data_IF_931763711676
#
_entry.id   IF_931763711676
#
_cell.length_a   1.000
_cell.length_b   1.000
_cell.length_c   1.000
_cell.angle_alpha   90.00
_cell.angle_beta   90.00
_cell.angle_gamma   90.00
#
_symmetry.space_group_name_H-M   'P 1'
#
loop_
_entity.id
_entity.type
_entity.pdbx_description
1 polymer ?
#
# COMPACT_ATOMS: atom_id res chain seq x y z
N UNK A 1 -21.86 19.22 -20.64
CA UNK A 1 -20.57 18.91 -21.35
C UNK A 1 -20.28 17.31 -20.21
N UNK A 2 -20.62 16.19 -20.99
CA UNK A 2 -20.24 15.28 -20.28
C UNK A 2 -18.87 14.56 -19.88
N UNK A 3 -18.11 15.09 -18.84
CA UNK A 3 -16.55 14.33 -18.76
C UNK A 3 -17.10 12.84 -18.73
N UNK A 4 -16.45 12.29 -19.96
CA UNK A 4 -15.87 10.79 -19.99
C UNK A 4 -14.95 10.49 -19.17
N UNK A 5 -15.34 9.12 -18.91
CA UNK A 5 -14.54 8.70 -17.53
C UNK A 5 -13.34 8.51 -18.22
N UNK A 6 -11.86 9.25 -17.65
CA UNK A 6 -10.73 9.21 -18.02
C UNK A 6 -10.10 7.49 -18.13
N UNK A 7 -10.66 6.26 -17.56
CA UNK A 7 -10.51 5.22 -18.06
C UNK A 7 -11.30 4.21 -19.19
N UNK A 8 -11.87 5.09 -19.83
CA UNK A 8 -12.61 4.52 -21.12
C UNK A 8 -12.09 5.12 -22.38
N UNK A 9 -11.11 4.52 -23.30
CA UNK A 9 -10.75 5.10 -24.48
C UNK A 9 -9.33 5.61 -24.22
N UNK A 10 -8.50 5.57 -25.62
CA UNK A 10 -7.41 6.48 -25.86
C UNK A 10 -6.77 8.01 -24.96
N UNK A 11 -8.16 8.21 -24.23
CA UNK A 11 -7.47 9.56 -24.25
C UNK A 11 -6.33 9.32 -22.97
N UNK A 12 -4.83 9.16 -23.03
CA UNK A 12 -4.26 9.14 -22.37
C UNK A 12 -3.16 9.92 -21.89
N UNK A 13 -3.80 10.83 -22.14
CA UNK A 13 -2.80 12.31 -21.88
C UNK A 13 -2.78 12.93 -20.97
N UNK A 14 -3.53 12.46 -19.34
CA UNK A 14 -3.07 12.92 -18.47
C UNK A 14 -2.16 11.73 -17.80
N UNK A 15 -1.09 11.91 -17.23
CA UNK A 15 -0.20 10.97 -16.46
C UNK A 15 -0.83 10.29 -15.06
N UNK A 16 -1.19 9.46 -15.45
CA UNK A 16 -1.79 8.71 -14.47
C UNK A 16 -0.34 7.57 -14.01
N UNK A 17 -0.11 7.94 -13.12
CA UNK A 17 0.86 7.36 -11.83
C UNK A 17 0.48 6.44 -11.36
N UNK A 18 1.11 5.09 -11.65
CA UNK A 18 1.23 3.43 -11.68
C UNK A 18 2.69 3.29 -11.42
N UNK A 19 2.13 2.58 -10.28
CA UNK A 19 3.76 2.12 -9.18
C UNK A 19 3.36 0.62 -8.11
N UNK A 20 4.66 0.48 -7.66
CA UNK A 20 5.13 -0.80 -7.65
C UNK A 20 3.60 -1.76 -7.88
N UNK A 21 4.02 -2.53 -8.58
CA UNK A 21 3.48 -3.85 -9.57
C UNK A 21 3.86 -4.71 -9.09
N UNK A 22 2.88 -5.54 -8.01
CA UNK A 22 2.94 -6.28 -6.97
C UNK A 22 2.61 -7.80 -7.53
N UNK A 23 3.47 -9.47 -7.95
CA UNK A 23 2.47 -10.43 -8.32
C UNK A 23 1.63 -10.63 -7.08
N UNK A 24 0.38 -11.32 -7.04
CA UNK A 24 -0.24 -11.83 -5.79
C UNK A 24 -1.04 -12.98 -6.25
N UNK A 25 -1.57 -13.92 -5.29
CA UNK A 25 -2.28 -14.32 -5.64
C UNK A 25 -1.33 -16.08 -6.12
N UNK A 26 0.02 -16.16 -5.94
CA UNK A 26 0.93 -16.98 -6.14
C UNK A 26 1.40 -17.12 -7.86
N UNK A 27 1.06 -15.66 -8.46
CA UNK A 27 1.39 -14.91 -9.61
C UNK A 27 0.14 -14.95 -10.44
N UNK A 28 -0.98 -15.17 -10.25
CA UNK A 28 -2.34 -15.15 -10.80
C UNK A 28 -2.54 -13.71 -11.15
N UNK A 29 -2.60 -13.09 -10.52
CA UNK A 29 -2.55 -11.29 -10.49
C UNK A 29 -1.62 -10.56 -9.79
N UNK A 30 -1.59 -9.35 -10.50
CA UNK A 30 -1.24 -7.97 -10.06
C UNK A 30 -1.90 -6.99 -9.64
N UNK A 31 -1.33 -6.59 -8.24
CA UNK A 31 -1.94 -5.48 -7.47
C UNK A 31 -0.83 -4.37 -8.04
N UNK A 32 -1.52 -3.37 -7.64
CA UNK A 32 -0.60 -2.51 -8.50
C UNK A 32 -1.26 -1.21 -7.46
N UNK A 33 -0.66 0.16 -7.54
CA UNK A 33 -1.23 1.20 -6.86
C UNK A 33 -1.32 1.99 -8.04
N UNK A 34 -2.48 3.12 -8.26
CA UNK A 34 -2.75 3.97 -9.29
C UNK A 34 -3.79 5.12 -9.09
N UNK A 35 -3.62 6.15 -9.49
CA UNK A 35 -4.71 7.48 -8.96
C UNK A 35 -5.50 7.98 -10.30
N UNK A 36 -5.21 6.77 -11.34
CA UNK A 36 -6.39 6.88 -12.29
C UNK A 36 -7.62 7.09 -12.09
N UNK A 37 -8.34 6.83 -11.06
CA UNK A 37 -9.78 7.32 -10.90
C UNK A 37 -10.12 8.69 -9.81
N UNK A 38 -9.09 9.39 -9.38
CA UNK A 38 -8.84 10.44 -8.47
C UNK A 38 -8.71 11.52 -9.53
N UNK A 39 -8.28 11.48 -10.31
CA UNK A 39 -7.76 12.58 -11.43
C UNK A 39 -9.15 13.31 -11.17
N UNK A 40 -10.64 13.32 -11.07
CA UNK A 40 -11.63 13.72 -11.28
C UNK A 40 -12.38 14.31 -10.02
N UNK A 41 -11.74 13.66 -9.14
CA UNK A 41 -12.71 14.14 -7.78
C UNK A 41 -11.31 15.53 -6.88
N UNK A 42 -10.47 15.87 -7.45
CA UNK A 42 -9.47 16.90 -6.59
C UNK A 42 -8.90 16.68 -5.91
N UNK A 43 -9.42 15.43 -5.50
CA UNK A 43 -8.50 14.67 -3.69
C UNK A 43 -7.83 13.77 -4.10
N UNK A 44 -5.98 14.05 -4.57
CA UNK A 44 -5.29 13.25 -4.98
C UNK A 44 -5.42 11.93 -3.82
N UNK A 45 -5.78 11.35 -4.27
CA UNK A 45 -5.90 9.55 -3.73
C UNK A 45 -5.44 8.54 -4.56
N UNK A 46 -4.33 7.45 -3.86
CA UNK A 46 -4.30 6.68 -4.85
C UNK A 46 -4.51 5.30 -3.88
N UNK A 47 -5.41 4.64 -5.15
CA UNK A 47 -6.38 3.27 -4.85
C UNK A 47 -4.77 2.06 -5.00
N UNK A 48 -5.29 0.80 -4.83
CA UNK A 48 -5.27 -0.06 -5.02
C UNK A 48 -5.55 -0.72 -5.78
N UNK A 49 -5.16 -1.01 -7.12
CA UNK A 49 -6.20 -1.96 -8.15
C UNK A 49 -5.64 -3.56 -8.31
N UNK A 50 -6.35 -4.05 -8.81
CA UNK A 50 -6.05 -5.62 -9.10
C UNK A 50 -6.86 -5.95 -10.29
N UNK A 51 -5.36 -6.88 -11.50
CA UNK A 51 -5.72 -7.04 -12.61
C UNK A 51 -5.19 -8.31 -12.80
N UNK A 52 -5.98 -9.45 -12.98
CA UNK A 52 -5.25 -10.64 -13.85
C UNK A 52 -3.64 -10.58 -14.70
N UNK A 53 -3.11 -11.58 -14.68
CA UNK A 53 -2.03 -12.37 -15.05
C UNK A 53 -1.95 -11.94 -16.37
N UNK A 54 -3.50 -11.80 -16.99
CA UNK A 54 -3.87 -12.13 -18.22
C UNK A 54 -4.03 -10.71 -18.31
N UNK A 55 -4.08 -9.82 -18.06
CA UNK A 55 -4.49 -8.59 -18.07
C UNK A 55 -5.97 -7.97 -18.06
N UNK A 56 -6.70 -9.30 -17.64
CA UNK A 56 -8.15 -8.98 -17.28
C UNK A 56 -8.75 -8.46 -16.82
N UNK A 57 -10.39 -8.54 -15.68
CA UNK A 57 -10.87 -8.72 -14.94
C UNK A 57 -10.03 -7.45 -13.86
N UNK A 58 -9.90 -6.54 -14.42
CA UNK A 58 -9.07 -4.97 -13.48
C UNK A 58 -9.96 -4.30 -12.49
N UNK A 59 -10.08 -4.41 -11.21
CA UNK A 59 -10.89 -3.70 -10.41
C UNK A 59 -10.10 -2.89 -9.52
N UNK A 60 -11.05 -2.06 -8.58
CA UNK A 60 -10.36 -0.95 -7.33
C UNK A 60 -10.40 -2.34 -6.05
N UNK A 61 -9.23 -3.05 -5.60
CA UNK A 61 -9.31 -3.75 -4.42
C UNK A 61 -9.17 -2.77 -3.18
N UNK A 62 -8.78 -1.75 -3.19
CA UNK A 62 -8.40 -1.11 -2.01
C UNK A 62 -8.98 0.74 -2.72
N UNK A 63 -10.16 1.08 -2.00
CA UNK A 63 -10.38 2.30 -2.30
C UNK A 63 -9.88 3.37 -1.32
N UNK A 64 -9.00 4.14 -2.17
CA UNK A 64 -7.87 5.40 -1.69
C UNK A 64 -8.87 6.42 -1.43
N UNK A 65 -10.26 6.34 -1.69
CA UNK A 65 -11.23 7.69 -1.39
C UNK A 65 -11.32 7.41 0.36
N UNK A 66 -11.28 5.75 0.52
CA UNK A 66 -11.74 5.11 2.07
C UNK A 66 -10.22 5.49 3.19
N UNK A 67 -9.11 4.69 1.87
CA UNK A 67 -8.31 5.09 3.10
C UNK A 67 -6.57 5.71 2.80
N UNK A 68 -7.18 6.90 1.88
CA UNK A 68 -6.31 8.02 1.20
C UNK A 68 -5.11 7.25 0.41
N UNK A 69 -3.71 7.81 0.66
CA UNK A 69 -2.58 7.56 0.05
C UNK A 69 -2.38 6.55 0.21
N UNK A 70 -3.03 5.02 -0.09
CA UNK A 70 -2.63 3.65 0.10
C UNK A 70 -1.32 3.27 -0.15
N UNK A 71 -0.17 2.60 -0.19
CA UNK A 71 1.13 2.58 -0.13
C UNK A 71 1.63 1.00 -0.05
N UNK A 72 1.55 0.07 -1.24
CA UNK A 72 2.11 -1.36 -1.51
C UNK A 72 3.26 -1.54 -0.68
N UNK A 73 3.18 -2.49 0.62
CA UNK A 73 4.38 -3.00 0.96
C UNK A 73 5.21 -4.10 -0.10
N UNK A 74 4.31 -5.37 0.07
CA UNK A 74 4.77 -6.61 -0.62
C UNK A 74 3.57 -7.40 -0.51
N UNK A 75 3.52 -8.98 -0.63
CA UNK A 75 2.31 -10.14 -0.47
C UNK A 75 3.17 -11.31 -0.11
N UNK A 76 1.87 -12.54 0.20
CA UNK A 76 2.30 -13.62 0.62
C UNK A 76 1.21 -14.52 0.34
N UNK A 77 0.84 -15.27 -0.94
CA UNK A 77 -0.12 -15.71 -1.38
C UNK A 77 -1.01 -15.16 -1.93
N UNK A 78 -2.35 -15.00 -1.26
CA UNK A 78 -3.57 -14.08 -1.83
C UNK A 78 -2.94 -13.25 -0.54
N UNK A 79 -1.84 -12.65 0.51
CA UNK A 79 -2.73 -11.82 1.08
C UNK A 79 -1.68 -10.71 0.20
N UNK A 80 -1.76 -9.33 0.37
CA UNK A 80 -1.09 -8.25 -0.26
C UNK A 80 -1.50 -7.51 1.28
N UNK A 81 -0.30 -6.64 1.52
CA UNK A 81 0.02 -5.77 2.45
C UNK A 81 0.61 -4.11 2.08
N UNK A 82 0.17 -3.33 2.78
CA UNK A 82 -0.68 -2.08 2.35
C UNK A 82 -0.56 -1.44 3.36
N UNK A 83 0.14 -0.09 3.16
CA UNK A 83 -0.50 1.32 4.34
C UNK A 83 -1.02 2.46 3.75
N UNK A 84 -1.72 2.36 4.82
CA UNK A 84 -2.67 3.69 4.97
C UNK A 84 -1.89 5.04 4.68
N UNK A 85 -2.96 6.32 4.73
CA UNK A 85 -2.60 7.54 4.76
C UNK A 85 -2.61 7.68 6.47
N UNK A 86 -2.99 7.13 7.47
CA UNK A 86 -2.95 7.29 8.46
C UNK A 86 -2.12 6.46 9.24
N UNK A 87 -1.33 5.67 8.26
CA UNK A 87 0.13 4.84 8.29
C UNK A 87 -0.27 3.80 9.22
N UNK A 88 -1.37 3.50 9.38
CA UNK A 88 -1.90 1.99 9.88
C UNK A 88 -1.08 0.25 8.67
N UNK A 89 -1.36 -0.53 8.92
CA UNK A 89 -1.27 -1.34 8.29
C UNK A 89 -2.92 -2.06 7.60
N UNK A 90 -2.90 -1.93 6.26
CA UNK A 90 -3.28 -3.18 5.56
C UNK A 90 -3.49 -4.26 5.12
N UNK A 91 -4.02 -5.09 6.14
CA UNK A 91 -3.99 -6.88 5.57
C UNK A 91 -5.18 -6.91 5.01
N UNK A 92 -4.78 -7.47 3.06
CA UNK A 92 -5.85 -7.50 2.52
C UNK A 92 -5.59 -8.90 1.76
N UNK A 93 -6.70 -9.88 2.28
CA UNK A 93 -6.73 -10.97 0.95
C UNK A 93 -7.52 -10.41 -0.60
N UNK A 94 -7.34 -11.07 -1.22
CA UNK A 94 -7.20 -10.26 -2.86
C UNK A 94 -8.19 -11.36 -3.54
N UNK A 95 -8.22 -12.28 -2.73
CA UNK A 95 -9.34 -13.29 -3.29
C UNK A 95 -11.04 -13.09 -3.14
N UNK A 96 -10.83 -12.63 -1.70
CA UNK A 96 -12.04 -12.21 -0.77
C UNK A 96 -12.16 -10.91 -1.15
N UNK A 97 -11.07 -10.16 -1.23
CA UNK A 97 -11.34 -8.80 -0.98
C UNK A 97 -11.68 -7.86 0.57
N UNK A 98 -11.58 -8.85 1.25
CA UNK A 98 -11.30 -8.25 3.04
C UNK A 98 -10.53 -7.74 3.54
N UNK A 99 -10.88 -6.45 3.91
CA UNK A 99 -9.56 -6.07 4.18
C UNK A 99 -9.45 -6.21 5.90
N UNK A 100 -8.31 -6.45 6.82
CA UNK A 100 -8.20 -5.59 8.08
C UNK A 100 -7.28 -4.67 8.30
N UNK A 101 -7.68 -3.76 9.35
CA UNK A 101 -6.56 -2.51 9.56
C UNK A 101 -6.20 -2.48 10.91
N UNK A 102 -4.53 -2.45 11.20
CA UNK A 102 -3.75 -2.31 12.06
C UNK A 102 -3.27 -0.87 12.48
N UNK A 103 -3.78 -0.60 13.19
CA UNK A 103 -3.39 1.25 13.57
C UNK A 103 -1.87 1.21 14.63
N UNK A 104 -0.96 1.35 13.35
CA UNK A 104 0.21 1.00 14.28
C UNK A 104 0.99 2.59 14.31
N UNK A 105 0.63 3.17 13.50
CA UNK A 105 1.45 4.94 13.68
C UNK A 105 3.05 4.57 12.73
N UNK A 106 3.08 3.77 11.86
CA UNK A 106 4.04 3.49 11.35
C UNK A 106 4.40 3.55 9.50
N UNK A 107 5.81 3.95 9.59
CA UNK A 107 5.92 3.43 7.77
C UNK A 107 6.42 2.24 7.59
N UNK A 108 5.73 1.34 7.14
CA UNK A 108 6.42 0.00 6.94
C UNK A 108 7.32 -0.03 5.91
N UNK A 109 8.24 -1.09 6.54
CA UNK A 109 9.76 -1.41 6.09
C UNK A 109 9.30 -2.41 5.20
N UNK A 110 9.16 -3.61 5.84
CA UNK A 110 9.04 -5.09 5.20
C UNK A 110 8.08 -6.26 5.49
N UNK A 111 7.77 -7.03 5.08
CA UNK A 111 6.71 -8.09 4.77
C UNK A 111 7.44 -9.25 5.37
N UNK A 112 7.57 -10.51 6.07
CA UNK A 112 8.14 -11.39 6.43
C UNK A 112 7.86 -12.61 5.51
N UNK A 113 8.55 -13.49 4.84
CA UNK A 113 8.29 -14.46 4.03
C UNK A 113 7.60 -15.24 3.82
N UNK A 114 7.02 -15.27 5.06
CA UNK A 114 5.66 -16.36 5.59
C UNK A 114 4.20 -15.45 5.36
N UNK A 115 4.74 -14.25 5.14
CA UNK A 115 3.15 -13.46 5.28
C UNK A 115 2.91 -13.02 6.91
N UNK A 116 3.29 -13.40 7.48
CA UNK A 116 2.72 -13.18 9.10
C UNK A 116 2.96 -11.97 10.12
N UNK A 117 4.70 -11.23 9.47
CA UNK A 117 5.22 -10.23 10.41
C UNK A 117 5.32 -8.92 9.46
N UNK A 118 4.67 -7.97 10.01
CA UNK A 118 5.33 -6.43 9.48
C UNK A 118 6.03 -6.03 10.12
N UNK A 119 7.33 -5.75 9.84
CA UNK A 119 8.61 -4.95 10.69
C UNK A 119 7.99 -3.28 10.09
N UNK A 120 8.07 -2.43 10.42
CA UNK A 120 8.08 -0.97 10.66
C UNK A 120 8.63 0.00 11.56
N UNK A 121 8.97 1.34 11.19
CA UNK A 121 9.30 2.32 12.22
C UNK A 121 8.30 2.92 12.75
N UNK A 122 8.70 2.57 14.09
CA UNK A 122 7.07 3.79 14.72
C UNK A 122 7.86 5.18 14.44
N UNK A 123 6.61 6.27 13.72
CA UNK A 123 6.91 7.48 13.47
C UNK A 123 6.65 8.49 15.12
N UNK A 124 7.63 9.53 14.93
CA UNK A 124 7.88 10.21 16.20
C UNK A 124 6.80 11.38 15.81
N UNK A 125 6.36 11.50 14.89
CA UNK A 125 5.69 12.91 14.08
C UNK A 125 5.18 12.62 12.66
N UNK A 126 4.42 13.99 11.61
CA UNK A 126 4.00 13.83 10.90
C UNK A 126 5.28 13.57 9.52
N UNK A 127 6.70 13.97 10.03
CA UNK A 127 7.56 13.88 8.98
C UNK A 127 8.46 12.10 9.23
N UNK A 128 8.64 11.90 8.42
CA UNK A 128 8.85 10.30 8.68
C UNK A 128 10.30 9.68 9.25
N UNK A 129 10.03 10.76 10.25
CA UNK A 129 11.38 10.43 11.32
C UNK A 129 10.61 9.46 12.17
N UNK A 130 11.35 8.58 12.32
CA UNK A 130 10.80 7.79 13.80
C UNK A 130 12.05 6.80 14.15
N UNK A 131 12.48 6.66 15.55
CA UNK A 131 13.91 6.28 16.11
C UNK A 131 13.83 4.67 16.29
N UNK A 132 12.75 4.30 16.78
CA UNK A 132 11.77 2.59 17.17
C UNK A 132 11.60 2.12 15.67
N UNK A 133 12.25 0.74 15.61
CA UNK A 133 11.43 -0.38 14.79
C UNK A 133 10.59 -1.35 15.83
N UNK A 134 9.61 -1.62 15.10
CA UNK A 134 8.22 -2.65 15.64
C UNK A 134 8.23 -3.49 14.52
N UNK A 135 7.56 -4.32 15.07
CA UNK A 135 7.16 -5.73 14.65
C UNK A 135 5.73 -6.29 14.96
N UNK A 136 4.61 -6.15 13.44
CA UNK A 136 3.25 -6.33 14.10
C UNK A 136 3.51 -8.23 13.52
N UNK A 137 2.44 -8.78 13.95
CA UNK A 137 1.90 -10.18 13.94
C UNK A 137 0.20 -9.80 13.23
N UNK A 138 0.24 -10.00 12.24
CA UNK A 138 -0.97 -9.77 11.26
C UNK A 138 -2.23 -11.13 11.83
N UNK A 139 -1.60 -11.63 12.53
CA UNK A 139 -2.67 -12.65 12.87
C UNK A 139 -3.38 -12.70 14.22
N UNK A 140 -2.45 -12.08 14.87
CA UNK A 140 -2.72 -11.45 16.59
C UNK A 140 -3.18 -9.96 16.70
N UNK A 141 -2.70 -8.98 15.50
CA UNK A 141 -2.51 -7.93 15.63
C UNK A 141 -0.93 -6.95 16.72
N UNK A 142 -0.63 -7.98 17.55
CA UNK A 142 0.51 -8.12 18.89
C UNK A 142 1.31 -7.01 18.13
N UNK A 143 1.60 -6.24 18.94
CA UNK A 143 3.04 -5.46 18.19
C UNK A 143 4.06 -5.69 19.64
N UNK A 144 5.48 -5.61 19.04
CA UNK A 144 6.90 -5.83 19.45
C UNK A 144 7.96 -4.66 19.31
N UNK A 145 8.57 -4.25 20.11
CA UNK A 145 9.39 -3.60 19.65
C UNK A 145 10.90 -4.09 19.38
N UNK A 146 11.50 -4.10 17.84
CA UNK A 146 12.37 -4.73 17.56
C UNK A 146 13.98 -3.79 17.89
N UNK A 147 13.54 -2.97 18.32
CA UNK A 147 15.26 -1.87 18.55
C UNK A 147 15.10 -0.62 18.03
N UNK A 148 15.63 -0.58 18.10
CA UNK A 148 16.29 1.25 17.59
C UNK A 148 16.83 1.02 16.10
N UNK A 149 16.01 2.51 15.35
CA UNK A 149 16.84 2.51 13.77
C UNK A 149 17.70 2.01 13.73
N UNK A 150 18.84 1.72 13.09
CA UNK A 150 19.87 1.42 12.85
C UNK A 150 20.50 3.26 12.13
N UNK A 151 21.62 3.10 12.01
CA UNK A 151 22.01 4.97 11.41
C UNK A 151 21.95 5.16 10.25
N UNK A 152 21.84 3.83 9.25
CA UNK A 152 22.19 3.77 7.69
C UNK A 152 20.71 2.94 7.03
N UNK A 153 19.59 2.64 7.99
CA UNK A 153 18.73 1.84 8.12
C UNK A 153 18.06 2.53 6.65
N UNK A 154 17.81 4.07 6.60
CA UNK A 154 17.17 4.08 5.09
C UNK A 154 17.79 5.37 4.93
N UNK A 155 18.77 6.00 3.86
CA UNK A 155 18.91 6.91 3.38
C UNK A 155 17.99 7.96 3.14
N UNK A 156 17.89 9.02 3.74
CA UNK A 156 17.08 10.12 4.03
C UNK A 156 17.99 11.09 3.63
N UNK A 157 17.78 11.31 2.08
CA UNK A 157 19.14 13.04 1.53
C UNK A 157 19.05 13.78 2.57
N UNK A 158 19.96 13.95 2.96
CA UNK A 158 20.14 14.70 4.02
C UNK A 158 19.72 16.35 4.24
N UNK A 159 18.83 16.48 5.31
CA UNK A 159 18.92 17.90 5.62
C UNK A 159 20.33 18.25 6.90
N UNK A 160 21.18 18.71 6.38
CA UNK A 160 22.26 19.22 7.03
C UNK A 160 22.01 20.20 7.69
#
# INVERSE_FOLDING_TARGET
MQLENPGSGESKTILYWASRPTPVNDGRAIAFESNKNAVLTKKQTFSIHLVNADGTGEKVLVDGAKYGYAVLLDSFGSRLVAESEDRSVLDIDVVTGAIRKHEVNGHLDALSKDGRYVLYRGMDSDVLVGRKLWVIDLETGQKTAAGDVPQDYIYNKGIK
#
